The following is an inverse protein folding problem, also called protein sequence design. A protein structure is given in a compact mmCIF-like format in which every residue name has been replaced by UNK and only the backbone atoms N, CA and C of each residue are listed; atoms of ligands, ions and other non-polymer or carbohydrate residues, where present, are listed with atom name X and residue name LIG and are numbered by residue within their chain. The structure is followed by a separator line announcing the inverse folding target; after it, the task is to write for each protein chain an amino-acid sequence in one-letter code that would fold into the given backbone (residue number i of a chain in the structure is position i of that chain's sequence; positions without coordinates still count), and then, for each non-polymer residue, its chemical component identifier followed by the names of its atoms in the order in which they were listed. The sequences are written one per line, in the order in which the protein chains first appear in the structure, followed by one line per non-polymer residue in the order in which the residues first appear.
data_IF_127389458014
#
_entry.id   IF_127389458014
#
_cell.length_a   1.000
_cell.length_b   1.000
_cell.length_c   1.000
_cell.angle_alpha   90.00
_cell.angle_beta   90.00
_cell.angle_gamma   90.00
#
_symmetry.space_group_name_H-M   'P 1'
#
loop_
_entity.id
_entity.type
_entity.pdbx_description
1 polymer ?
#
# COMPACT_ATOMS: atom_id res chain seq x y z
N UNK A 1 -6.12 -5.19 26.88
CA UNK A 1 -5.46 -5.17 24.98
C UNK A 1 -4.98 -6.55 25.48
N UNK A 2 -4.96 -7.41 24.67
CA UNK A 2 -3.95 -8.31 24.27
C UNK A 2 -3.04 -8.18 23.44
N UNK A 3 -1.65 -8.33 24.56
CA UNK A 3 -0.32 -7.92 23.90
C UNK A 3 0.07 -8.50 22.49
N UNK A 4 0.91 -7.80 21.94
CA UNK A 4 1.56 -8.54 20.79
C UNK A 4 2.69 -9.41 21.13
N UNK A 5 2.68 -9.67 21.92
CA UNK A 5 4.24 -10.56 22.79
C UNK A 5 4.57 -11.37 21.60
N UNK A 6 3.81 -12.70 21.83
CA UNK A 6 4.00 -14.10 21.05
C UNK A 6 3.08 -13.88 19.74
N UNK A 7 3.32 -13.98 18.75
CA UNK A 7 2.91 -14.40 17.27
C UNK A 7 4.31 -14.62 17.02
N UNK A 8 3.73 -15.91 16.50
CA UNK A 8 4.78 -16.70 15.25
C UNK A 8 5.44 -15.24 13.87
N UNK A 9 6.23 -15.49 13.71
CA UNK A 9 6.87 -14.48 12.69
C UNK A 9 6.15 -14.70 11.81
N UNK A 10 5.90 -16.30 11.32
CA UNK A 10 4.87 -16.28 10.06
C UNK A 10 3.41 -16.28 10.41
N UNK A 11 2.86 -16.33 11.67
CA UNK A 11 1.69 -15.62 11.69
C UNK A 11 2.00 -13.74 11.54
N UNK A 12 2.87 -13.34 11.65
CA UNK A 12 3.06 -11.38 11.31
C UNK A 12 2.96 -11.35 10.22
N UNK A 13 4.11 -12.44 9.34
CA UNK A 13 4.13 -12.36 7.35
C UNK A 13 2.87 -12.64 6.77
N UNK A 14 2.04 -13.79 7.34
CA UNK A 14 0.62 -14.01 7.20
C UNK A 14 -0.48 -12.38 7.27
N UNK A 15 -0.65 -11.64 8.44
CA UNK A 15 -0.99 -10.56 8.72
C UNK A 15 -0.75 -9.43 7.35
N UNK A 16 0.52 -9.52 7.39
CA UNK A 16 1.31 -8.15 6.35
C UNK A 16 0.76 -8.33 5.17
N UNK A 17 0.87 -9.94 4.55
CA UNK A 17 0.42 -10.36 3.23
C UNK A 17 -1.18 -10.22 3.02
N UNK A 18 -1.75 -10.47 3.85
CA UNK A 18 -3.24 -9.90 3.96
C UNK A 18 -4.06 -8.67 4.08
N UNK A 19 -2.96 -7.70 4.59
CA UNK A 19 -3.04 -6.42 4.64
C UNK A 19 -2.79 -5.69 3.09
N UNK A 20 -1.23 -6.04 2.29
CA UNK A 20 -1.16 -5.62 1.00
C UNK A 20 -1.75 -5.91 0.00
N UNK A 21 -2.50 -7.15 0.30
CA UNK A 21 -3.55 -7.89 -0.47
C UNK A 21 -4.51 -6.86 -0.83
N UNK A 22 -5.29 -6.79 0.46
CA UNK A 22 -6.04 -5.84 0.59
C UNK A 22 -6.32 -4.33 0.32
N UNK A 23 -4.70 -3.63 0.57
CA UNK A 23 -4.68 -2.69 -0.19
C UNK A 23 -4.54 -2.49 -1.81
N UNK A 24 -3.53 -3.71 -2.66
CA UNK A 24 -3.63 -3.39 -3.60
C UNK A 24 -5.26 -3.80 -4.20
N UNK A 25 -6.22 -4.25 -3.41
CA UNK A 25 -7.62 -4.43 -4.43
C UNK A 25 -8.31 -3.03 -4.33
N UNK A 26 -7.90 -2.41 -3.42
CA UNK A 26 -8.58 -1.02 -3.42
C UNK A 26 -7.87 0.06 -3.91
N UNK A 27 -6.01 0.10 -4.27
CA UNK A 27 -5.67 0.34 -5.44
C UNK A 27 -5.96 0.37 -6.65
N UNK A 28 -6.35 -1.25 -7.24
CA UNK A 28 -7.14 -1.58 -8.40
C UNK A 28 -8.78 -1.10 -8.79
N UNK A 29 -9.08 -0.31 -7.77
CA UNK A 29 -10.17 0.50 -8.08
C UNK A 29 -10.08 1.99 -8.46
N UNK A 30 -8.94 2.24 -8.18
CA UNK A 30 -8.60 3.44 -8.77
C UNK A 30 -7.68 3.44 -10.01
N UNK A 31 -7.25 2.52 -10.76
CA UNK A 31 -6.70 1.96 -11.48
C UNK A 31 -7.88 1.55 -13.20
N UNK A 32 -8.74 1.42 -12.26
CA UNK A 32 -10.11 0.76 -12.86
C UNK A 32 -10.65 2.00 -13.57
N UNK A 33 -10.81 3.23 -13.05
CA UNK A 33 -11.64 4.00 -12.99
C UNK A 33 -10.48 5.03 -14.30
N UNK A 34 -10.54 4.11 -15.60
CA UNK A 34 -9.48 4.65 -16.81
C UNK A 34 -9.56 6.13 -17.03
N UNK A 35 -11.26 7.00 -17.33
CA UNK A 35 -11.16 8.13 -17.64
C UNK A 35 -10.53 9.14 -16.42
N UNK A 36 -10.72 9.13 -15.66
CA UNK A 36 -10.41 9.62 -14.29
C UNK A 36 -9.31 9.93 -14.45
N UNK A 37 -8.60 8.55 -14.72
CA UNK A 37 -7.28 8.26 -14.69
C UNK A 37 -6.16 9.23 -15.47
N UNK A 38 -6.91 9.27 -16.78
CA UNK A 38 -6.21 9.96 -17.86
C UNK A 38 -6.51 11.35 -17.34
N UNK A 39 -7.27 11.78 -16.92
CA UNK A 39 -7.57 13.27 -16.64
C UNK A 39 -6.34 13.86 -15.49
N UNK A 40 -6.01 12.64 -14.50
CA UNK A 40 -5.33 13.51 -13.33
C UNK A 40 -3.78 13.37 -13.95
N UNK A 41 -3.30 14.74 -13.30
CA UNK A 41 -1.80 14.97 -13.87
C UNK A 41 -0.73 13.75 -13.59
N UNK A 42 0.10 13.76 -14.96
CA UNK A 42 0.96 12.42 -15.09
C UNK A 42 2.04 12.14 -13.62
N UNK A 43 2.51 13.07 -12.98
CA UNK A 43 3.23 12.92 -11.78
C UNK A 43 2.52 12.19 -10.86
N UNK A 44 1.55 12.54 -10.93
CA UNK A 44 0.63 11.85 -9.61
C UNK A 44 0.01 10.40 -10.06
N UNK A 45 -0.50 9.96 -11.45
CA UNK A 45 0.12 9.14 -12.02
C UNK A 45 1.10 7.96 -11.75
N UNK A 46 2.24 8.84 -11.96
CA UNK A 46 3.49 7.62 -11.53
C UNK A 46 3.43 7.47 -10.14
N UNK A 47 3.30 8.51 -9.13
CA UNK A 47 3.11 8.30 -7.93
C UNK A 47 2.31 7.01 -7.47
N UNK A 48 1.38 7.21 -8.31
CA UNK A 48 0.18 5.71 -7.96
C UNK A 48 0.69 4.23 -8.66
N UNK A 49 1.29 4.61 -9.22
CA UNK A 49 2.50 3.38 -10.24
C UNK A 49 3.33 3.25 -8.93
N UNK A 50 4.22 3.77 -8.98
CA UNK A 50 5.03 2.88 -7.83
C UNK A 50 4.20 2.62 -6.72
N UNK A 51 3.71 3.23 -6.21
CA UNK A 51 2.84 2.31 -4.81
C UNK A 51 2.09 0.91 -5.37
N UNK A 52 1.69 0.98 -6.58
CA UNK A 52 1.47 -0.59 -6.94
C UNK A 52 2.43 -0.97 -7.71
N UNK A 53 3.42 -0.88 -8.07
CA UNK A 53 4.59 -1.33 -8.09
C UNK A 53 5.61 -1.76 -6.96
N UNK A 54 5.43 -1.17 -6.05
CA UNK A 54 6.36 -1.86 -4.57
C UNK A 54 5.28 -2.56 -3.66
N UNK A 55 3.87 -2.83 -3.87
CA UNK A 55 2.76 -3.40 -2.84
C UNK A 55 3.08 -4.63 -3.89
N UNK A 56 3.21 -5.07 -5.04
CA UNK A 56 3.30 -6.02 -6.07
C UNK A 56 4.31 -7.25 -5.19
N UNK A 57 5.58 -6.19 -5.69
CA UNK A 57 6.90 -6.28 -5.30
C UNK A 57 6.96 -6.99 -3.92
N UNK A 58 6.47 -6.11 -2.77
CA UNK A 58 6.33 -7.25 -1.52
C UNK A 58 5.35 -8.09 -1.48
N UNK A 59 3.89 -8.22 -2.28
CA UNK A 59 3.52 -9.54 -2.13
C UNK A 59 4.45 -10.42 -2.72
N UNK A 60 5.02 -10.76 -3.69
CA UNK A 60 5.64 -11.10 -4.50
C UNK A 60 7.12 -11.83 -3.79
N UNK A 61 7.89 -11.32 -2.89
CA UNK A 61 8.97 -11.29 -1.99
C UNK A 61 8.62 -11.59 -0.69
N UNK A 62 7.02 -11.30 0.05
CA UNK A 62 7.10 -11.41 1.38
C UNK A 62 7.09 -13.00 1.40
N UNK A 63 6.75 -13.86 1.05
CA UNK A 63 6.56 -15.79 1.04
C UNK A 63 8.36 -16.17 1.46
N UNK A 64 9.24 -15.73 0.38
CA UNK A 64 10.53 -15.97 0.50
C UNK A 64 11.42 -15.24 1.47
N UNK A 65 11.14 -14.05 1.23
CA UNK A 65 11.83 -13.01 2.00
C UNK A 65 11.49 -12.21 3.28
N UNK A 66 10.31 -12.24 3.47
CA UNK A 66 9.74 -11.56 4.54
C UNK A 66 10.10 -11.94 6.18
N UNK A 67 10.87 -13.15 6.75
CA UNK A 67 11.02 -13.33 7.81
C UNK A 67 12.68 -12.71 7.88
N UNK A 68 13.48 -12.11 6.52
CA UNK A 68 14.62 -11.70 6.17
C UNK A 68 15.13 -10.33 6.27
N UNK A 69 13.64 -9.71 6.18
CA UNK A 69 13.54 -8.35 6.87
C UNK A 69 13.54 -7.41 7.68
N UNK A 70 14.27 -6.68 8.14
CA UNK A 70 14.17 -5.90 9.10
C UNK A 70 13.24 -5.62 10.01
N UNK A 71 13.49 -5.37 10.94
CA UNK A 71 12.20 -5.08 11.79
C UNK A 71 11.35 -3.53 11.17
N UNK A 72 12.23 -2.63 11.17
CA UNK A 72 11.69 -1.54 10.15
C UNK A 72 11.00 -1.25 8.91
N UNK A 73 11.33 -2.18 7.95
CA UNK A 73 10.87 -2.54 7.03
C UNK A 73 9.11 -3.53 7.27
N UNK A 74 9.48 -3.62 7.33
CA UNK A 74 7.90 -5.14 8.25
C UNK A 74 6.83 -3.71 9.15
N UNK A 75 7.22 -2.65 10.11
CA UNK A 75 6.75 -1.89 10.35
C UNK A 75 6.29 -0.93 8.96
N UNK A 76 7.19 -0.40 8.28
CA UNK A 76 6.87 0.79 7.33
C UNK A 76 5.69 0.34 6.30
N UNK A 77 5.90 -1.07 6.25
CA UNK A 77 4.65 -2.30 5.51
C UNK A 77 3.53 -1.79 6.38
N UNK A 78 3.43 -2.21 7.54
CA UNK A 78 2.51 -2.19 8.49
C UNK A 78 1.69 -0.79 8.34
N UNK A 79 2.53 0.40 8.26
CA UNK A 79 2.23 2.02 8.48
C UNK A 79 1.73 2.16 7.19
N UNK A 80 2.31 1.86 6.48
CA UNK A 80 1.58 2.39 4.96
C UNK A 80 0.79 1.93 4.77
N UNK A 81 -0.02 0.13 5.17
CA UNK A 81 -1.27 -0.10 4.89
C UNK A 81 -2.06 0.19 6.46
N UNK A 82 -2.05 1.13 7.46
CA UNK A 82 -2.55 1.66 8.02
C UNK A 82 -3.13 2.86 7.45
N UNK A 83 -2.25 3.67 6.96
CA UNK A 83 -2.35 5.06 6.59
C UNK A 83 -3.34 4.90 5.08
N UNK A 84 -3.02 4.18 4.33
CA UNK A 84 -3.70 3.92 2.76
C UNK A 84 -5.17 3.43 3.50
N UNK A 85 -5.40 2.87 4.83
CA UNK A 85 -7.26 2.01 5.47
C UNK A 85 -7.54 3.44 5.53
N UNK A 86 -6.95 4.29 5.93
CA UNK A 86 -7.71 5.53 6.64
C UNK A 86 -8.49 6.52 5.48
N UNK A 87 -7.64 6.59 4.16
CA UNK A 87 -8.60 7.00 2.59
C UNK A 87 -10.26 6.04 2.29
N UNK A 88 -10.55 7.64 2.41
CA UNK A 88 -12.24 6.95 2.26
C UNK A 88 -12.34 7.00 0.88
N UNK A 89 -12.91 5.76 0.64
CA UNK A 89 -12.82 5.08 -1.22
C UNK A 89 -14.61 5.45 -1.19
N UNK A 90 -15.24 5.45 -0.06
CA UNK A 90 -16.97 5.92 -0.49
C UNK A 90 -17.17 7.22 -1.58
N UNK A 91 -18.10 6.49 -2.16
CA UNK A 91 -18.02 7.17 -3.28
C UNK A 91 -17.14 7.85 -4.54
N UNK A 92 -16.24 7.11 -4.72
CA UNK A 92 -14.86 6.98 -5.35
C UNK A 92 -15.30 7.94 -6.68
N UNK A 93 -16.40 7.22 -7.29
CA UNK A 93 -16.15 8.33 -8.91
C UNK A 93 -16.71 9.79 -8.49
N UNK A 94 -16.97 10.44 -7.29
CA UNK A 94 -17.08 11.88 -6.70
C UNK A 94 -16.15 12.41 -6.25
N UNK A 95 -15.74 11.03 -5.57
CA UNK A 95 -14.13 11.90 -4.45
C UNK A 95 -12.62 11.39 -5.31
N UNK A 96 -12.67 10.85 -6.48
CA UNK A 96 -11.49 10.52 -7.37
C UNK A 96 -10.24 11.10 -6.92
N UNK A 97 -10.76 12.48 -7.41
CA UNK A 97 -9.28 13.53 -7.45
C UNK A 97 -8.62 13.94 -5.80
N UNK A 98 -9.63 13.84 -4.98
CA UNK A 98 -9.42 13.54 -3.48
C UNK A 98 -8.56 12.80 -2.63
N UNK A 99 -9.00 11.05 -3.33
CA UNK A 99 -8.52 9.70 -2.96
C UNK A 99 -7.49 9.66 -3.50
N UNK A 100 -7.09 10.32 -4.89
CA UNK A 100 -5.45 10.07 -5.60
C UNK A 100 -4.48 11.23 -4.57
N UNK A 101 -5.20 12.28 -4.51
CA UNK A 101 -4.48 12.91 -3.39
C UNK A 101 -4.06 12.64 -2.60
N UNK A 102 -5.18 11.68 -1.77
CA UNK A 102 -4.61 11.23 -0.29
C UNK A 102 -3.40 10.34 -0.93
N UNK A 103 -3.73 9.33 -1.27
CA UNK A 103 -2.65 8.31 -2.02
C UNK A 103 -1.16 8.78 -2.17
N UNK A 104 -1.33 9.78 -3.64
CA UNK A 104 0.03 10.61 -3.99
C UNK A 104 0.90 11.54 -2.09
N UNK A 105 0.45 12.05 -1.63
CA UNK A 105 0.76 12.44 -0.38
C UNK A 105 0.99 11.00 0.51
N UNK A 106 0.55 9.77 0.57
CA UNK A 106 1.13 8.69 1.12
C UNK A 106 2.49 8.55 0.54
N UNK A 107 2.26 8.43 -0.62
CA UNK A 107 3.61 8.15 -1.11
C UNK A 107 4.39 9.15 -0.99
N UNK A 108 4.37 10.47 -0.49
CA UNK A 108 5.53 11.10 -0.30
C UNK A 108 6.40 11.00 1.11
N UNK A 109 5.55 10.12 1.84
CA UNK A 109 6.11 9.64 3.41
C UNK A 109 7.24 8.46 3.35
N UNK A 110 7.08 8.19 1.86
CA UNK A 110 8.52 7.41 1.74
C UNK A 110 8.19 6.09 2.55
N UNK A 111 7.54 5.43 3.00
CA UNK A 111 7.27 4.33 4.06
C UNK A 111 8.11 2.91 3.48
N UNK A 112 7.81 3.20 1.90
CA UNK A 112 8.11 1.93 0.78
C UNK A 112 9.38 1.90 0.15
N UNK A 113 10.16 3.28 0.48
CA UNK A 113 11.22 3.82 -0.42
C UNK A 113 12.59 3.02 -0.34
N UNK A 114 12.01 1.74 0.95
CA UNK A 114 13.69 1.16 0.64
C UNK A 114 13.25 -0.08 -0.22
N UNK A 115 12.23 -0.55 -1.24
CA UNK A 115 12.34 -1.17 -2.52
C UNK A 115 12.42 -0.18 -3.33
N UNK A 116 13.43 -0.55 -4.29
CA UNK A 116 13.76 -0.27 -5.75
C UNK A 116 13.25 -0.93 -6.29
N UNK A 117 12.09 -1.02 -7.42
CA UNK A 117 11.42 -1.29 -8.67
C UNK A 117 11.77 -0.61 -10.02
#
# INVERSE_FOLDING_TARGET
LPSFTRRDPVDLLAIISSKVNAVIKRLQAIFDRKDQLLDTPHDRRLALQRIGDRLEWILDNITENGTSWTRSQQQNIDWFCKEFGKVRFSGLGQNFKRVVKALVELECFGYLDWIVV
#
